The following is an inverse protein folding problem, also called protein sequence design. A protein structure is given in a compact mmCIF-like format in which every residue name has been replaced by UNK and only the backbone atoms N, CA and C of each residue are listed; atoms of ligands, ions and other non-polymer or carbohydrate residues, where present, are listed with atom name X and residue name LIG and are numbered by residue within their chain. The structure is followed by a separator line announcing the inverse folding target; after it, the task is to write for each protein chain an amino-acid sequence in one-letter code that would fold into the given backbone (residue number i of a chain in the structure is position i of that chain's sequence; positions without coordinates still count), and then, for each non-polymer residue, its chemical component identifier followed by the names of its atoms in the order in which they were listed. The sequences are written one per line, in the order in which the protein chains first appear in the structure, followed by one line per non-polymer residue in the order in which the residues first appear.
data_IF_598473838597
#
_entry.id   IF_598473838597
#
_cell.length_a   1.000
_cell.length_b   1.000
_cell.length_c   1.000
_cell.angle_alpha   90.00
_cell.angle_beta   90.00
_cell.angle_gamma   90.00
#
_symmetry.space_group_name_H-M   'P 1'
#
loop_
_entity.id
_entity.type
_entity.pdbx_description
1 polymer ?
#
# COMPACT_ATOMS: atom_id res chain seq x y z
N UNK A 1 17.74 24.05 -71.70
CA UNK A 1 17.43 25.77 -71.73
C UNK A 1 16.66 25.75 -70.66
N UNK A 2 16.57 27.50 -70.63
CA UNK A 2 16.40 28.04 -69.10
C UNK A 2 14.96 27.69 -68.84
N UNK A 3 14.24 28.01 -67.52
CA UNK A 3 14.75 28.64 -66.44
C UNK A 3 13.66 28.23 -65.12
N UNK A 4 14.37 28.93 -64.28
CA UNK A 4 13.62 29.02 -62.89
C UNK A 4 12.18 28.99 -62.65
N UNK A 5 11.55 29.48 -61.91
CA UNK A 5 11.51 29.80 -60.02
C UNK A 5 10.62 28.65 -59.03
N UNK A 6 11.26 28.07 -58.12
CA UNK A 6 11.33 28.87 -56.28
C UNK A 6 9.75 29.02 -55.91
N UNK A 7 9.17 28.12 -54.62
CA UNK A 7 9.59 28.10 -53.22
C UNK A 7 9.13 26.82 -53.30
N UNK A 8 9.35 26.05 -51.85
CA UNK A 8 9.51 25.83 -50.89
C UNK A 8 9.58 26.37 -49.81
N UNK A 9 9.69 25.71 -48.09
CA UNK A 9 10.98 24.51 -48.19
C UNK A 9 11.59 24.56 -46.61
N UNK A 10 11.67 23.81 -45.89
CA UNK A 10 12.72 23.94 -45.03
C UNK A 10 12.13 22.39 -43.46
N UNK A 11 12.55 21.60 -43.07
CA UNK A 11 12.68 20.96 -42.04
C UNK A 11 13.87 21.36 -41.79
N UNK A 12 14.42 21.56 -40.29
CA UNK A 12 15.57 21.61 -39.73
C UNK A 12 15.50 21.05 -38.05
N UNK A 13 16.14 20.07 -37.95
CA UNK A 13 16.87 19.92 -36.25
C UNK A 13 16.48 20.75 -35.05
N UNK A 14 16.09 19.62 -33.82
CA UNK A 14 15.59 20.21 -32.80
C UNK A 14 17.21 20.06 -32.28
N UNK A 15 18.06 20.41 -31.61
CA UNK A 15 19.83 20.88 -31.30
C UNK A 15 19.61 21.59 -30.66
N UNK A 16 19.72 21.69 -29.13
CA UNK A 16 19.66 22.78 -28.00
C UNK A 16 20.54 23.83 -28.07
N UNK A 17 20.04 24.75 -27.60
CA UNK A 17 21.11 25.72 -27.20
C UNK A 17 21.04 25.83 -25.80
N UNK A 18 22.24 26.13 -25.01
CA UNK A 18 22.22 26.48 -23.56
C UNK A 18 21.68 27.72 -23.48
N UNK A 19 21.44 27.99 -22.27
CA UNK A 19 21.15 29.70 -21.51
C UNK A 19 22.45 30.26 -21.56
N UNK A 20 22.88 31.16 -21.91
CA UNK A 20 23.98 32.41 -21.98
C UNK A 20 23.80 32.93 -20.36
N UNK A 21 24.74 33.68 -20.02
CA UNK A 21 24.83 33.73 -18.60
C UNK A 21 24.38 34.99 -18.74
N UNK A 22 23.70 35.76 -18.46
CA UNK A 22 23.12 37.48 -18.86
C UNK A 22 23.96 38.65 -17.87
N UNK A 23 24.60 38.79 -18.39
CA UNK A 23 25.33 40.26 -18.06
C UNK A 23 24.72 41.44 -17.64
N UNK A 24 24.03 41.82 -17.39
CA UNK A 24 23.23 43.44 -17.60
C UNK A 24 23.96 44.61 -17.65
N UNK A 25 23.84 45.14 -18.64
CA UNK A 25 24.79 46.27 -19.31
C UNK A 25 23.66 48.16 -18.75
N UNK A 26 23.29 47.70 -17.54
CA UNK A 26 23.11 48.89 -16.78
C UNK A 26 21.60 49.43 -16.95
N UNK A 27 20.78 48.61 -18.27
CA UNK A 27 19.53 49.09 -18.41
C UNK A 27 18.75 49.74 -17.25
N UNK A 28 17.80 50.75 -17.77
CA UNK A 28 16.94 51.34 -17.36
C UNK A 28 15.39 50.81 -17.61
N UNK A 29 14.64 50.45 -16.41
CA UNK A 29 13.44 49.29 -16.74
C UNK A 29 12.27 50.46 -15.81
N UNK A 30 11.79 51.00 -16.86
CA UNK A 30 10.66 51.76 -16.46
C UNK A 30 9.23 51.31 -16.12
N UNK A 31 8.96 51.05 -14.96
CA UNK A 31 8.05 50.57 -14.30
C UNK A 31 6.34 50.85 -14.43
N UNK A 32 6.05 50.63 -15.59
CA UNK A 32 4.56 51.16 -15.50
C UNK A 32 3.46 51.09 -15.06
N UNK A 33 3.26 50.08 -14.15
CA UNK A 33 2.64 50.00 -12.78
C UNK A 33 3.33 49.60 -11.76
N UNK A 34 3.85 50.65 -10.91
CA UNK A 34 4.14 50.46 -9.58
C UNK A 34 2.86 50.41 -8.31
N UNK A 35 2.47 49.68 -7.76
CA UNK A 35 1.47 49.67 -6.54
C UNK A 35 2.34 50.13 -5.57
N UNK A 36 2.07 51.15 -5.29
CA UNK A 36 2.16 51.65 -4.46
C UNK A 36 1.22 51.58 -3.56
N UNK A 37 1.63 50.83 -2.08
CA UNK A 37 0.95 50.68 -0.95
C UNK A 37 1.27 52.12 0.06
N UNK A 38 0.38 52.94 -0.23
CA UNK A 38 0.26 54.03 0.69
C UNK A 38 0.34 53.79 1.83
N UNK A 39 0.98 53.53 2.79
CA UNK A 39 0.80 53.10 4.53
C UNK A 39 0.30 54.93 5.02
N UNK A 40 -1.00 55.14 5.20
CA UNK A 40 -1.35 56.21 6.11
C UNK A 40 0.09 55.92 7.62
N UNK A 41 0.43 57.04 7.85
CA UNK A 41 1.33 56.70 8.97
C UNK A 41 0.93 57.87 9.97
N UNK A 42 -0.50 58.35 9.88
CA UNK A 42 -0.84 58.99 10.39
C UNK A 42 -1.40 58.28 11.88
N UNK A 43 -1.93 57.65 11.48
CA UNK A 43 -2.08 56.26 12.80
C UNK A 43 -1.33 55.46 13.65
N UNK A 44 -0.65 56.12 14.47
CA UNK A 44 0.36 55.65 15.42
C UNK A 44 -0.57 55.10 16.39
N UNK A 45 -0.77 53.50 15.79
CA UNK A 45 -1.18 52.40 16.66
C UNK A 45 0.27 52.32 17.25
N UNK A 46 0.16 51.54 18.93
CA UNK A 46 1.28 51.76 19.61
C UNK A 46 1.47 50.29 19.62
N UNK A 47 2.59 50.71 18.54
CA UNK A 47 3.48 49.01 18.15
C UNK A 47 3.92 48.53 19.93
N UNK A 48 3.56 47.18 20.27
CA UNK A 48 3.74 46.41 21.57
C UNK A 48 4.90 45.73 21.52
N UNK A 49 6.19 46.06 21.20
CA UNK A 49 7.17 46.14 21.44
C UNK A 49 7.48 44.96 22.52
N UNK A 50 7.31 43.78 22.62
CA UNK A 50 7.60 42.55 23.17
C UNK A 50 8.48 42.44 23.75
N UNK A 51 9.01 43.12 24.85
CA UNK A 51 10.55 43.30 25.77
C UNK A 51 10.95 41.95 26.32
N UNK A 52 11.60 41.21 25.84
CA UNK A 52 12.01 39.80 26.12
C UNK A 52 12.87 39.70 27.67
N UNK A 53 12.63 41.10 28.33
CA UNK A 53 13.74 40.76 29.24
C UNK A 53 12.96 40.54 30.92
N UNK A 54 11.77 40.38 31.15
CA UNK A 54 10.90 40.44 31.96
C UNK A 54 9.97 39.57 32.21
N UNK A 55 10.00 38.55 31.11
CA UNK A 55 9.10 37.35 31.10
C UNK A 55 9.90 35.82 31.99
N UNK A 56 10.66 35.79 32.75
CA UNK A 56 11.25 34.94 33.93
C UNK A 56 9.89 34.20 34.54
N UNK A 57 8.90 33.89 32.97
CA UNK A 57 8.06 32.61 33.78
C UNK A 57 8.43 31.94 33.99
N UNK A 58 8.33 30.64 35.33
CA UNK A 58 8.77 29.64 35.72
C UNK A 58 7.91 28.71 35.11
N UNK A 59 8.17 28.19 33.94
CA UNK A 59 7.85 27.28 32.80
C UNK A 59 8.85 26.28 33.05
N UNK A 60 9.04 25.21 34.11
CA UNK A 60 9.67 23.92 34.60
C UNK A 60 9.90 23.51 33.18
N UNK A 61 11.11 22.93 32.38
CA UNK A 61 10.81 22.30 31.20
C UNK A 61 10.05 21.05 31.42
N UNK A 62 8.68 20.99 30.78
CA UNK A 62 7.60 20.41 30.69
C UNK A 62 8.24 18.80 30.66
N UNK A 63 8.73 17.96 31.37
CA UNK A 63 9.48 16.70 31.13
C UNK A 63 8.33 16.15 30.72
N UNK A 64 8.18 15.96 29.11
CA UNK A 64 7.62 14.80 28.62
C UNK A 64 7.79 13.33 28.98
N UNK A 65 6.49 12.81 29.72
CA UNK A 65 6.70 11.46 30.32
C UNK A 65 7.41 10.54 29.00
N UNK A 66 8.64 9.89 29.02
CA UNK A 66 9.28 9.23 28.57
C UNK A 66 8.02 7.88 28.29
N UNK A 67 7.38 7.94 27.59
CA UNK A 67 6.07 6.57 27.62
C UNK A 67 6.91 5.86 27.58
N UNK A 68 7.28 4.43 28.67
CA UNK A 68 7.68 2.89 28.47
C UNK A 68 7.55 2.65 27.32
N UNK A 69 8.85 2.26 26.90
CA UNK A 69 8.94 1.45 25.41
C UNK A 69 7.92 0.16 26.13
N UNK A 70 7.36 -0.12 24.34
CA UNK A 70 6.80 -1.34 24.63
C UNK A 70 7.86 -2.69 24.07
N UNK A 71 7.05 -3.81 25.52
CA UNK A 71 8.06 -5.12 25.34
C UNK A 71 7.55 -5.89 25.41
N UNK A 72 7.89 -6.68 24.05
CA UNK A 72 6.92 -7.72 23.62
C UNK A 72 7.66 -8.72 24.00
N UNK A 73 7.02 -10.21 24.08
CA UNK A 73 7.54 -11.01 24.87
C UNK A 73 7.37 -12.53 24.22
N UNK A 74 8.31 -13.42 23.74
CA UNK A 74 7.98 -14.96 23.10
C UNK A 74 8.18 -15.60 24.45
N UNK A 75 6.66 -15.77 24.64
CA UNK A 75 6.85 -17.48 25.93
C UNK A 75 7.50 -18.63 25.66
N UNK A 76 8.16 -19.15 27.02
CA UNK A 76 8.89 -20.92 26.92
C UNK A 76 7.93 -21.56 26.21
N UNK A 77 8.24 -21.98 24.87
CA UNK A 77 7.74 -23.12 24.44
C UNK A 77 6.88 -22.81 23.31
N UNK A 78 6.38 -20.88 23.20
CA UNK A 78 5.67 -20.57 22.10
C UNK A 78 6.29 -20.34 20.88
N UNK A 79 5.29 -21.12 19.83
CA UNK A 79 6.05 -20.77 18.28
C UNK A 79 6.06 -19.25 18.29
N UNK A 80 7.05 -19.01 17.22
CA UNK A 80 7.35 -17.42 16.94
C UNK A 80 5.75 -16.77 15.99
N UNK A 81 5.48 -17.58 14.99
CA UNK A 81 4.17 -17.69 14.79
C UNK A 81 3.12 -16.97 15.72
N UNK A 82 2.72 -17.53 16.74
CA UNK A 82 1.80 -17.49 17.84
C UNK A 82 2.04 -16.15 18.30
N UNK A 83 3.60 -15.60 18.82
CA UNK A 83 3.57 -14.72 19.45
C UNK A 83 3.27 -13.50 18.96
N UNK A 84 3.99 -13.59 17.00
CA UNK A 84 3.83 -12.33 16.20
C UNK A 84 2.41 -12.22 15.92
N UNK A 85 1.56 -12.75 15.66
CA UNK A 85 -0.43 -12.93 15.79
C UNK A 85 -0.66 -11.79 17.12
N UNK A 86 -0.11 -12.38 18.40
CA UNK A 86 -0.30 -11.91 19.60
C UNK A 86 0.40 -10.42 19.70
N UNK A 87 1.51 -10.03 18.91
CA UNK A 87 2.16 -8.62 18.89
C UNK A 87 1.00 -7.79 17.49
N UNK A 88 0.80 -8.33 17.12
CA UNK A 88 -0.01 -7.93 15.72
C UNK A 88 -1.24 -7.47 16.31
N UNK A 89 -1.84 -8.18 17.01
CA UNK A 89 -2.88 -7.69 18.21
C UNK A 89 -2.79 -6.69 18.94
N UNK A 90 -1.72 -6.68 19.62
CA UNK A 90 -1.45 -5.58 20.24
C UNK A 90 -1.63 -4.07 19.93
N UNK A 91 -0.71 -3.82 18.44
CA UNK A 91 -0.58 -2.85 17.47
C UNK A 91 -2.47 -2.35 17.45
N UNK A 92 -3.10 -3.36 17.29
CA UNK A 92 -4.45 -2.79 17.18
C UNK A 92 -5.08 -3.87 15.64
N UNK A 93 -4.13 -4.28 15.05
CA UNK A 93 -4.86 -5.22 13.94
C UNK A 93 -5.29 -6.47 14.26
N UNK A 94 -6.67 -6.65 14.30
CA UNK A 94 -7.46 -7.68 14.78
C UNK A 94 -7.38 -8.79 13.68
N UNK A 95 -7.67 -8.28 12.76
CA UNK A 95 -7.76 -9.13 11.36
C UNK A 95 -6.07 -8.79 10.36
N UNK A 96 -4.94 -10.43 10.49
CA UNK A 96 -4.41 -10.57 9.74
C UNK A 96 -4.32 -11.61 9.03
N UNK A 97 -4.25 -11.42 8.08
CA UNK A 97 -4.22 -12.44 6.58
C UNK A 97 -2.46 -12.75 6.60
N UNK A 98 -2.35 -13.91 6.76
CA UNK A 98 -0.64 -14.75 6.03
C UNK A 98 -0.51 -15.62 4.98
N UNK A 99 0.53 -15.32 4.34
CA UNK A 99 0.48 -15.56 2.84
C UNK A 99 2.17 -16.33 3.14
N UNK A 100 2.33 -17.29 3.64
CA UNK A 100 3.97 -17.57 3.88
C UNK A 100 4.14 -19.13 3.54
N UNK A 101 5.63 -19.13 2.55
CA UNK A 101 5.98 -20.20 1.96
C UNK A 101 6.04 -21.45 3.21
N UNK A 102 5.62 -22.60 3.49
CA UNK A 102 6.10 -23.78 3.85
C UNK A 102 7.14 -23.94 4.76
N UNK A 103 8.10 -23.53 4.14
CA UNK A 103 9.59 -23.27 4.61
C UNK A 103 9.69 -22.36 6.13
N UNK A 104 9.39 -20.97 5.45
CA UNK A 104 9.26 -20.34 6.31
C UNK A 104 8.21 -20.45 7.86
N UNK A 105 7.30 -20.82 7.31
CA UNK A 105 5.95 -21.34 7.98
C UNK A 105 6.58 -22.21 9.23
N UNK A 106 7.18 -23.44 8.50
CA UNK A 106 7.75 -24.30 9.87
C UNK A 106 8.94 -23.36 10.48
N UNK A 107 9.74 -22.17 10.39
CA UNK A 107 10.42 -21.71 11.11
C UNK A 107 9.58 -20.60 12.25
N UNK A 108 8.04 -20.78 11.56
CA UNK A 108 6.86 -19.90 12.44
C UNK A 108 6.03 -20.59 13.86
N UNK A 109 6.37 -21.90 13.20
CA UNK A 109 5.77 -22.62 14.05
C UNK A 109 7.02 -23.51 15.08
N UNK A 110 8.21 -23.60 14.87
CA UNK A 110 9.04 -23.60 15.90
C UNK A 110 8.92 -23.67 17.27
N UNK A 111 8.99 -23.96 18.01
CA UNK A 111 9.33 -23.74 19.76
C UNK A 111 10.27 -23.35 20.09
N UNK A 112 10.04 -21.61 20.35
CA UNK A 112 10.64 -20.57 20.85
C UNK A 112 11.75 -20.84 22.56
N UNK A 113 12.79 -20.23 23.04
CA UNK A 113 12.93 -19.87 24.53
C UNK A 113 12.42 -19.07 24.33
N UNK A 114 12.44 -18.97 25.97
CA UNK A 114 11.77 -17.35 26.29
C UNK A 114 12.63 -16.24 25.94
N UNK A 115 12.28 -15.12 25.28
CA UNK A 115 12.70 -14.03 24.91
C UNK A 115 12.01 -12.45 25.03
N UNK A 116 12.48 -11.86 24.98
CA UNK A 116 12.21 -10.10 25.77
C UNK A 116 12.56 -9.01 25.19
N UNK A 117 12.23 -8.66 23.77
CA UNK A 117 12.32 -7.72 23.35
C UNK A 117 11.83 -6.22 23.48
N UNK A 118 12.51 -5.49 24.03
CA UNK A 118 11.82 -3.66 24.41
C UNK A 118 12.35 -2.68 23.08
N UNK A 119 11.16 -2.47 22.81
CA UNK A 119 11.37 -0.98 21.63
C UNK A 119 10.07 -0.80 21.04
N UNK A 120 10.63 -0.19 19.65
CA UNK A 120 8.92 -0.32 18.69
C UNK A 120 9.41 -1.39 17.71
N UNK A 121 7.96 -1.87 17.83
CA UNK A 121 7.71 -2.85 16.53
C UNK A 121 7.85 -3.20 15.97
N UNK A 122 8.32 -2.21 14.89
CA UNK A 122 9.57 -1.97 13.23
C UNK A 122 10.56 -2.43 13.94
N UNK A 123 11.31 -2.08 14.95
CA UNK A 123 12.53 -2.65 15.23
C UNK A 123 12.89 -3.80 15.49
N UNK A 124 12.03 -4.49 16.28
CA UNK A 124 11.55 -6.02 16.76
C UNK A 124 10.99 -7.11 15.33
N UNK A 125 10.17 -6.52 14.67
CA UNK A 125 10.06 -7.02 13.48
C UNK A 125 11.35 -7.41 13.13
N UNK A 126 11.75 -5.78 12.53
CA UNK A 126 13.50 -6.25 11.62
C UNK A 126 14.50 -6.84 12.04
N UNK A 127 14.44 -6.81 13.85
CA UNK A 127 15.40 -7.40 14.03
C UNK A 127 15.11 -9.65 14.45
N UNK A 128 14.06 -9.53 14.59
CA UNK A 128 13.61 -10.98 14.73
C UNK A 128 13.76 -11.74 13.18
N UNK A 129 13.41 -11.26 12.22
CA UNK A 129 13.82 -11.85 10.62
C UNK A 129 15.16 -11.74 10.78
N UNK A 130 16.41 -10.93 11.54
CA UNK A 130 17.90 -11.28 10.87
C UNK A 130 17.94 -12.28 11.88
N UNK A 131 17.55 -11.98 13.29
CA UNK A 131 17.70 -13.85 13.85
C UNK A 131 17.18 -15.21 13.78
N UNK A 132 16.07 -15.32 12.94
CA UNK A 132 16.27 -16.85 11.57
C UNK A 132 16.33 -16.44 10.83
N UNK A 133 16.78 -15.94 10.33
CA UNK A 133 17.36 -15.99 8.86
C UNK A 133 16.46 -15.83 7.70
N UNK A 134 15.36 -15.36 7.97
CA UNK A 134 14.48 -15.04 7.03
C UNK A 134 13.51 -13.63 6.70
N UNK A 135 12.65 -13.27 5.79
CA UNK A 135 12.04 -11.78 5.29
C UNK A 135 11.20 -12.19 5.39
N UNK A 136 10.16 -11.24 6.37
CA UNK A 136 8.70 -11.00 6.26
C UNK A 136 8.30 -9.94 6.03
N UNK A 137 7.76 -9.07 4.88
CA UNK A 137 7.00 -8.15 4.38
C UNK A 137 5.56 -7.91 5.62
N UNK A 138 5.27 -6.68 5.68
CA UNK A 138 4.24 -6.52 6.47
C UNK A 138 3.09 -5.22 5.50
N UNK A 139 2.51 -5.65 4.58
CA UNK A 139 1.03 -4.88 4.68
C UNK A 139 0.18 -4.44 5.35
N UNK A 140 -0.55 -3.21 5.47
CA UNK A 140 -1.12 -2.24 5.93
C UNK A 140 -2.60 -2.01 5.14
N UNK A 141 -3.83 -1.69 6.27
CA UNK A 141 -5.01 -1.11 4.99
C UNK A 141 -6.36 -1.12 5.89
N UNK A 142 -7.01 -0.39 5.65
CA UNK A 142 -8.17 -0.35 6.17
C UNK A 142 -8.96 -0.87 5.91
N UNK A 143 -9.91 -1.53 6.30
CA UNK A 143 -11.48 -2.10 5.51
C UNK A 143 -12.65 -1.86 6.96
N UNK A 144 -13.59 -1.43 6.15
CA UNK A 144 -14.47 -0.39 7.12
C UNK A 144 -14.23 0.30 8.20
N UNK A 145 -13.15 0.82 8.17
CA UNK A 145 -12.87 1.83 9.18
C UNK A 145 -12.00 0.79 9.90
N UNK A 146 -11.75 -0.41 9.90
CA UNK A 146 -10.60 -1.80 10.85
C UNK A 146 -9.58 -1.55 10.56
N UNK A 147 -8.41 -1.58 10.95
CA UNK A 147 -7.20 -1.52 10.62
C UNK A 147 -6.79 -3.05 10.41
N UNK A 148 -6.44 -3.76 9.42
CA UNK A 148 -6.05 -5.17 8.73
C UNK A 148 -4.75 -4.99 8.36
N UNK A 149 -3.64 -6.46 8.69
CA UNK A 149 -2.51 -6.55 8.47
C UNK A 149 -2.74 -7.83 7.53
N UNK A 150 -1.38 -7.70 6.82
CA UNK A 150 -0.92 -8.92 5.74
C UNK A 150 0.23 -9.13 6.07
N UNK A 151 0.82 -10.37 6.31
CA UNK A 151 2.30 -10.96 6.51
C UNK A 151 2.17 -11.64 5.12
N UNK A 152 3.69 -11.23 4.67
CA UNK A 152 3.87 -12.62 3.72
C UNK A 152 5.59 -12.73 3.12
N UNK A 153 6.08 -13.27 2.59
CA UNK A 153 7.60 -14.04 2.34
C UNK A 153 7.56 -13.77 1.14
N UNK A 154 6.83 -13.34 -0.07
CA UNK A 154 7.13 -13.35 -1.35
C UNK A 154 7.93 -12.33 -1.86
N UNK A 155 8.24 -11.60 -3.04
CA UNK A 155 9.12 -10.88 -3.35
C UNK A 155 7.84 -10.05 -4.55
N UNK A 156 7.94 -8.38 -3.97
CA UNK A 156 7.29 -7.29 -5.12
C UNK A 156 6.09 -6.82 -4.10
N UNK A 157 4.64 -6.87 -4.78
CA UNK A 157 4.02 -5.89 -3.58
C UNK A 157 2.80 -7.43 -3.54
N UNK A 158 2.19 -6.92 -2.42
CA UNK A 158 1.07 -8.17 -2.16
C UNK A 158 -0.50 -7.35 -2.11
N UNK A 159 -1.17 -7.86 -2.52
CA UNK A 159 -2.74 -7.22 -3.06
C UNK A 159 -3.37 -8.17 -1.60
N UNK A 160 -4.12 -7.15 -0.70
CA UNK A 160 -4.93 -7.65 -0.02
C UNK A 160 -6.65 -7.85 0.42
N UNK A 161 -7.16 -8.80 0.03
CA UNK A 161 -8.83 -8.41 -0.70
C UNK A 161 -9.66 -9.32 0.34
N UNK A 162 -10.30 -8.29 1.05
CA UNK A 162 -11.44 -9.16 1.41
C UNK A 162 -12.76 -9.80 0.98
N UNK A 163 -12.83 -11.27 1.43
CA UNK A 163 -13.56 -12.25 0.75
C UNK A 163 -14.65 -12.11 1.36
N UNK A 164 -15.68 -12.06 1.09
CA UNK A 164 -17.25 -11.93 1.67
C UNK A 164 -18.43 -12.46 0.69
N UNK A 165 -19.36 -13.34 0.62
CA UNK A 165 -20.21 -13.46 -0.45
C UNK A 165 -21.58 -13.97 0.45
N UNK A 166 -22.82 -14.12 -0.14
CA UNK A 166 -23.72 -15.47 0.35
C UNK A 166 -23.78 -17.22 -0.88
N UNK A 167 -22.67 -16.57 -2.00
CA UNK A 167 -22.32 -18.00 -2.46
C UNK A 167 -21.14 -17.97 -2.98
N UNK A 168 -20.54 -19.13 -3.35
CA UNK A 168 -18.99 -18.96 -4.22
C UNK A 168 -19.28 -18.08 -5.40
N UNK A 169 -20.18 -18.26 -6.26
CA UNK A 169 -20.16 -17.84 -7.45
C UNK A 169 -20.49 -15.99 -7.51
N UNK A 170 -20.67 -15.48 -6.12
CA UNK A 170 -20.40 -14.30 -5.40
C UNK A 170 -19.45 -13.80 -5.47
N UNK A 171 -18.78 -14.56 -4.48
CA UNK A 171 -17.32 -14.65 -4.19
C UNK A 171 -16.28 -14.25 -5.20
N UNK A 172 -16.65 -15.63 -5.85
CA UNK A 172 -15.31 -15.66 -7.28
C UNK A 172 -15.55 -14.80 -8.17
N UNK A 173 -16.94 -13.82 -8.45
CA UNK A 173 -16.95 -12.75 -9.24
C UNK A 173 -16.28 -12.02 -8.33
N UNK A 174 -16.49 -11.25 -6.65
CA UNK A 174 -15.85 -9.94 -6.98
C UNK A 174 -14.35 -10.49 -6.35
N UNK A 175 -13.99 -11.87 -6.52
CA UNK A 175 -12.22 -11.70 -6.96
C UNK A 175 -11.79 -11.13 -8.30
N UNK A 176 -12.79 -12.29 -9.26
CA UNK A 176 -11.93 -12.02 -10.85
C UNK A 176 -12.19 -10.50 -10.76
N UNK A 177 -13.46 -9.48 -10.51
CA UNK A 177 -13.40 -8.44 -10.70
C UNK A 177 -12.33 -7.11 -9.98
N UNK A 178 -11.75 -7.62 -8.59
CA UNK A 178 -11.03 -7.11 -7.63
C UNK A 178 -9.33 -7.13 -8.68
N UNK A 179 -9.44 -8.35 -9.46
CA UNK A 179 -8.28 -8.54 -10.59
C UNK A 179 -8.34 -7.71 -11.80
N UNK A 180 -9.36 -6.83 -11.88
CA UNK A 180 -9.69 -5.95 -12.89
C UNK A 180 -9.80 -7.30 -14.39
N UNK A 181 -10.01 -8.45 -14.29
CA UNK A 181 -10.22 -9.57 -15.21
C UNK A 181 -11.76 -9.28 -15.54
N UNK A 182 -12.38 -9.99 -16.63
CA UNK A 182 -14.25 -10.01 -16.95
C UNK A 182 -14.82 -11.30 -16.75
N UNK A 183 -15.83 -10.88 -16.07
CA UNK A 183 -16.68 -11.78 -15.71
C UNK A 183 -18.16 -11.96 -16.32
N UNK A 184 -18.50 -12.97 -16.88
CA UNK A 184 -19.81 -13.32 -17.85
C UNK A 184 -20.96 -13.24 -16.89
N UNK A 185 -21.75 -12.39 -16.68
CA UNK A 185 -23.13 -12.41 -16.07
C UNK A 185 -24.20 -13.04 -17.09
N UNK A 186 -23.80 -13.77 -18.65
CA UNK A 186 -25.03 -14.14 -19.48
C UNK A 186 -25.63 -15.39 -18.75
N UNK A 187 -26.58 -15.54 -19.14
CA UNK A 187 -27.46 -16.69 -19.28
C UNK A 187 -27.00 -17.69 -20.21
N UNK A 188 -26.32 -17.35 -21.23
CA UNK A 188 -25.61 -17.68 -22.44
C UNK A 188 -24.07 -18.92 -22.99
N UNK A 189 -23.60 -18.78 -24.07
CA UNK A 189 -22.25 -19.37 -23.87
C UNK A 189 -21.13 -18.23 -24.01
N UNK A 190 -21.52 -17.09 -23.26
CA UNK A 190 -20.36 -16.43 -22.85
C UNK A 190 -20.60 -15.41 -21.12
N UNK A 191 -21.23 -16.97 -20.40
CA UNK A 191 -21.48 -17.07 -18.70
C UNK A 191 -20.32 -17.04 -18.51
N UNK A 192 -19.54 -17.12 -17.01
CA UNK A 192 -18.17 -17.16 -16.11
C UNK A 192 -18.47 -18.04 -15.70
N UNK A 193 -19.75 -18.64 -14.98
CA UNK A 193 -20.31 -20.05 -14.61
C UNK A 193 -20.67 -20.97 -14.72
N UNK A 194 -19.54 -21.92 -15.58
CA UNK A 194 -20.47 -22.98 -16.68
C UNK A 194 -20.72 -24.27 -15.42
N UNK A 195 -20.39 -24.68 -14.16
CA UNK A 195 -20.78 -25.28 -12.91
C UNK A 195 -21.99 -25.29 -13.01
N UNK A 196 -22.79 -26.47 -12.51
CA UNK A 196 -23.73 -26.89 -12.36
C UNK A 196 -24.72 -26.03 -11.06
N UNK A 197 -24.20 -26.03 -10.17
CA UNK A 197 -24.41 -25.67 -8.85
C UNK A 197 -23.79 -24.55 -8.35
N UNK A 198 -24.45 -23.28 -7.56
CA UNK A 198 -24.10 -22.25 -6.85
C UNK A 198 -23.67 -22.84 -5.31
N UNK A 199 -22.16 -22.78 -4.65
CA UNK A 199 -22.18 -22.99 -3.41
C UNK A 199 -22.37 -22.52 -2.64
N UNK A 200 -22.62 -22.95 -1.38
CA UNK A 200 -23.13 -21.98 -0.12
C UNK A 200 -21.76 -21.13 0.72
N UNK A 201 -21.18 -20.15 0.09
CA UNK A 201 -19.76 -19.62 0.72
C UNK A 201 -20.46 -19.35 2.82
N UNK A 202 -19.26 -19.87 3.57
CA UNK A 202 -19.46 -19.91 4.66
C UNK A 202 -18.30 -19.42 5.75
N UNK A 203 -17.63 -18.27 5.27
CA UNK A 203 -17.41 -17.66 6.31
C UNK A 203 -16.15 -16.53 5.84
N UNK A 204 -16.83 -15.46 5.93
CA UNK A 204 -16.02 -13.90 5.38
C UNK A 204 -14.26 -13.88 5.69
N UNK A 205 -13.45 -13.78 4.72
CA UNK A 205 -11.77 -14.05 5.54
C UNK A 205 -11.37 -12.57 4.39
N UNK A 206 -10.06 -12.46 5.06
CA UNK A 206 -8.92 -11.34 4.26
C UNK A 206 -7.99 -12.23 3.88
N UNK A 207 -7.63 -12.49 2.19
CA UNK A 207 -7.35 -12.91 1.28
C UNK A 207 -6.09 -12.35 0.83
N UNK A 208 -4.31 -12.76 0.57
CA UNK A 208 -3.37 -12.47 0.62
C UNK A 208 -2.48 -13.10 -0.36
N UNK A 209 -1.98 -12.28 -1.01
CA UNK A 209 -1.50 -12.96 -2.63
C UNK A 209 -0.77 -11.57 -3.10
N UNK A 210 0.36 -12.38 -4.14
CA UNK A 210 1.06 -11.43 -5.06
C UNK A 210 0.11 -10.67 -6.03
N UNK A 211 0.41 -9.40 -6.26
CA UNK A 211 -0.47 -8.58 -6.48
C UNK A 211 -1.30 -8.56 -8.11
N UNK A 212 -0.82 -9.30 -9.28
CA UNK A 212 -1.24 -9.98 -10.30
C UNK A 212 -1.64 -10.98 -10.53
N UNK A 213 -1.55 -11.99 -8.96
CA UNK A 213 -1.67 -13.36 -8.95
C UNK A 213 -2.99 -13.90 -8.60
N UNK A 214 -3.78 -13.78 -10.24
CA UNK A 214 -5.31 -14.61 -10.20
C UNK A 214 -5.54 -15.73 -9.24
N UNK A 215 -4.13 -16.96 -9.70
CA UNK A 215 -4.38 -17.98 -10.65
C UNK A 215 -4.44 -18.75 -8.75
N UNK A 216 -3.57 -18.17 -7.76
CA UNK A 216 -3.48 -18.41 -6.41
C UNK A 216 -5.02 -17.85 -5.77
N UNK A 217 -5.12 -16.79 -6.14
CA UNK A 217 -6.60 -16.42 -5.22
C UNK A 217 -7.67 -16.93 -5.74
N UNK A 218 -7.58 -17.71 -6.87
CA UNK A 218 -8.82 -18.31 -7.67
C UNK A 218 -8.63 -19.61 -6.62
N UNK A 219 -7.65 -20.55 -6.78
CA UNK A 219 -7.12 -21.55 -5.95
C UNK A 219 -7.32 -21.68 -4.24
N UNK A 220 -7.19 -20.71 -3.50
CA UNK A 220 -7.44 -20.63 -2.21
C UNK A 220 -9.03 -20.16 -2.30
N UNK A 221 -9.72 -19.89 -2.96
CA UNK A 221 -11.31 -19.44 -2.63
C UNK A 221 -11.58 -21.07 -3.18
N UNK A 222 -11.12 -21.98 -4.23
CA UNK A 222 -11.98 -22.39 -4.73
C UNK A 222 -11.43 -24.16 -3.65
N UNK A 223 -10.83 -23.80 -3.39
CA UNK A 223 -10.51 -25.08 -2.13
C UNK A 223 -11.69 -25.66 -1.29
N UNK A 224 -11.28 -27.37 -1.52
CA UNK A 224 -12.10 -27.77 -0.74
C UNK A 224 -13.98 -27.47 -1.57
N UNK A 225 -13.82 -27.56 -2.26
CA UNK A 225 -14.95 -27.20 -3.24
C UNK A 225 -15.01 -27.79 -4.86
N UNK A 226 -15.82 -28.49 -5.54
CA UNK A 226 -15.58 -29.42 -6.64
C UNK A 226 -15.27 -28.96 -7.61
N UNK A 227 -15.00 -27.74 -8.04
CA UNK A 227 -14.91 -26.84 -9.12
C UNK A 227 -13.48 -26.19 -9.51
N UNK A 228 -13.46 -25.91 -10.21
CA UNK A 228 -11.62 -25.26 -10.97
C UNK A 228 -11.85 -24.08 -11.86
N UNK A 229 -11.06 -23.37 -11.90
CA UNK A 229 -11.21 -21.53 -12.29
C UNK A 229 -9.69 -22.12 -13.62
N UNK A 230 -10.39 -21.49 -14.99
CA UNK A 230 -9.67 -21.44 -16.39
C UNK A 230 -9.73 -19.83 -16.52
N UNK A 231 -8.89 -19.30 -17.28
CA UNK A 231 -8.52 -18.02 -18.10
C UNK A 231 -8.41 -18.15 -19.33
N UNK A 232 -9.16 -16.94 -19.93
CA UNK A 232 -8.86 -16.92 -20.96
C UNK A 232 -7.86 -15.91 -21.11
N UNK A 233 -6.80 -16.00 -21.88
CA UNK A 233 -5.96 -14.94 -21.96
C UNK A 233 -6.32 -13.71 -22.52
N UNK A 234 -6.00 -14.33 -23.66
CA UNK A 234 -6.90 -13.28 -24.58
C UNK A 234 -7.46 -12.07 -24.31
N UNK A 235 -8.73 -12.50 -23.72
CA UNK A 235 -9.16 -11.85 -23.18
C UNK A 235 -9.79 -11.38 -21.62
N UNK A 236 -9.14 -12.02 -20.81
CA UNK A 236 -9.29 -11.51 -19.32
C UNK A 236 -10.39 -12.36 -18.66
N UNK A 237 -11.00 -12.92 -19.71
CA UNK A 237 -12.05 -13.83 -19.16
C UNK A 237 -12.07 -15.21 -18.35
N UNK A 238 -12.50 -14.99 -17.08
CA UNK A 238 -12.79 -15.94 -16.30
C UNK A 238 -13.54 -17.42 -16.88
N UNK A 239 -13.60 -18.68 -16.58
CA UNK A 239 -14.30 -19.50 -16.35
C UNK A 239 -14.40 -20.15 -15.35
N UNK A 240 -15.40 -20.70 -14.75
CA UNK A 240 -15.36 -21.86 -13.34
C UNK A 240 -15.95 -22.93 -14.01
N UNK A 241 -15.46 -24.22 -13.23
CA UNK A 241 -16.02 -25.75 -14.34
C UNK A 241 -16.13 -26.69 -13.34
N UNK A 242 -16.89 -27.44 -13.24
CA UNK A 242 -16.89 -29.11 -12.24
C UNK A 242 -15.46 -29.53 -12.55
N UNK A 243 -15.17 -30.20 -11.30
CA UNK A 243 -13.46 -31.08 -11.25
C UNK A 243 -14.02 -32.32 -11.65
N UNK A 244 -13.32 -32.50 -12.62
CA UNK A 244 -13.09 -33.93 -13.36
C UNK A 244 -12.34 -35.32 -12.43
#
# INVERSE_FOLDING_TARGET
MNKLLLIGGACVLLAGCSTQTYTGQGEYFELDNVNLVERDLSRLESVQLADTRLSASSSEPSKRAIQPMATYVVYEGEPLGSALRRWLKSEGYRNVAWSITPEHQALLDAPMEKQAFTGSFKKIWDDIQKQQGFKLHLVQTTYKGQPVAGVYDFDGKARLTYVSGQSLREVVKQVVLNYELRWGESLTHKRSWLASNDYQFSADYYLLTPWDDIDGALATVLDGYPVTASILDSTGQVFIEEAL
#
